data_IF_415891021120
#
_entry.id   IF_415891021120
#
_cell.length_a   1.000
_cell.length_b   1.000
_cell.length_c   1.000
_cell.angle_alpha   90.00
_cell.angle_beta   90.00
_cell.angle_gamma   90.00
#
_symmetry.space_group_name_H-M   'P 1'
#
loop_
_entity.id
_entity.type
_entity.pdbx_description
1 polymer ?
#
# COMPACT_ATOMS: atom_id res chain seq x y z
N UNK A 1 -2.52 -10.35 17.11
CA UNK A 1 -3.20 -10.25 15.71
C UNK A 1 -4.12 -9.61 15.49
N UNK A 2 -4.42 -8.55 14.46
CA UNK A 2 -4.29 -7.08 14.57
C UNK A 2 -6.45 -7.62 13.83
N UNK A 3 -7.46 -6.47 14.05
CA UNK A 3 -8.17 -6.62 12.87
C UNK A 3 -8.37 -6.01 11.80
N UNK A 4 -9.30 -5.78 11.14
CA UNK A 4 -9.56 -4.53 9.97
C UNK A 4 -9.20 -3.14 10.59
N UNK A 5 -9.58 -3.12 11.77
CA UNK A 5 -9.15 -1.72 12.37
C UNK A 5 -7.78 -1.38 12.61
N UNK A 6 -7.27 -2.35 13.38
CA UNK A 6 -5.76 -2.41 13.64
C UNK A 6 -5.06 -2.20 12.17
N UNK A 7 -5.41 -2.77 11.47
CA UNK A 7 -4.29 -2.52 9.90
C UNK A 7 -5.03 -1.26 9.01
N UNK A 8 -6.48 -0.69 9.33
CA UNK A 8 -6.82 0.57 9.28
C UNK A 8 -5.75 1.58 9.45
N UNK A 9 -5.22 1.72 10.70
CA UNK A 9 -4.71 2.29 11.60
C UNK A 9 -3.22 2.92 11.11
N UNK A 10 -2.42 1.76 10.53
CA UNK A 10 -1.10 1.31 10.42
C UNK A 10 -1.51 2.21 8.80
N UNK A 11 -2.01 1.28 8.30
CA UNK A 11 -2.05 2.27 6.51
C UNK A 11 -2.43 3.79 6.74
N UNK A 12 -2.91 4.28 7.75
CA UNK A 12 -3.08 5.96 7.71
C UNK A 12 -2.05 6.34 8.47
N UNK A 13 -1.18 5.74 9.33
CA UNK A 13 -0.04 6.37 9.88
C UNK A 13 1.10 6.76 8.66
N UNK A 14 1.40 4.97 7.90
CA UNK A 14 1.91 5.42 6.75
C UNK A 14 2.05 6.16 5.42
N UNK A 15 0.70 6.10 5.33
CA UNK A 15 0.36 7.04 4.03
C UNK A 15 0.59 8.37 4.42
N UNK A 16 0.08 8.69 5.53
CA UNK A 16 0.66 10.31 6.72
C UNK A 16 2.20 10.37 6.08
N UNK A 17 3.12 9.25 6.91
CA UNK A 17 4.38 9.37 6.25
C UNK A 17 4.74 9.19 5.09
N UNK A 18 4.20 8.63 3.82
CA UNK A 18 4.66 9.23 2.95
C UNK A 18 4.51 10.30 2.69
N UNK A 19 3.55 10.62 2.30
CA UNK A 19 2.97 12.00 1.74
C UNK A 19 3.87 13.41 2.44
N UNK A 20 4.55 13.59 4.25
CA UNK A 20 5.16 14.06 4.29
C UNK A 20 6.94 14.24 3.86
N UNK A 21 7.06 12.55 3.64
CA UNK A 21 8.59 12.08 3.07
C UNK A 21 8.76 13.01 1.93
N UNK A 22 7.93 12.95 1.01
CA UNK A 22 7.38 13.06 -0.33
C UNK A 22 7.67 14.93 -0.55
N UNK A 23 6.88 15.60 0.33
CA UNK A 23 6.87 17.05 0.65
C UNK A 23 8.17 17.55 0.91
N UNK A 24 9.25 16.52 1.83
CA UNK A 24 10.73 16.94 2.37
C UNK A 24 11.44 16.10 1.30
N UNK A 25 10.93 15.82 -0.12
CA UNK A 25 12.01 15.15 -0.97
C UNK A 25 12.99 14.11 -1.00
N UNK A 26 12.28 13.52 -0.03
CA UNK A 26 13.45 12.29 0.82
C UNK A 26 12.50 10.74 -0.04
N UNK A 27 12.80 10.86 -1.27
CA UNK A 27 11.94 10.04 -2.31
C UNK A 27 12.44 8.68 -2.09
N UNK A 28 13.72 8.15 -1.61
CA UNK A 28 14.39 6.69 -1.70
C UNK A 28 13.34 6.04 -0.46
N UNK A 29 12.65 7.08 1.03
CA UNK A 29 11.62 6.46 1.58
C UNK A 29 10.09 6.59 1.18
N UNK A 30 9.72 7.36 0.46
CA UNK A 30 8.41 7.92 -0.25
C UNK A 30 7.98 6.07 -1.04
N UNK A 31 9.02 5.67 -1.68
CA UNK A 31 8.50 4.29 -2.21
C UNK A 31 8.28 2.87 -0.93
N UNK A 32 9.21 2.82 0.11
CA UNK A 32 8.93 2.03 0.82
C UNK A 32 7.74 2.35 1.81
N UNK A 33 7.52 3.51 2.21
CA UNK A 33 6.38 4.21 2.92
C UNK A 33 4.65 4.03 2.53
N UNK A 34 4.76 4.45 1.14
CA UNK A 34 3.76 4.14 -0.16
C UNK A 34 3.17 2.49 -0.13
N UNK A 35 4.67 1.55 -0.28
CA UNK A 35 3.67 0.13 -0.25
C UNK A 35 3.48 0.02 0.40
N UNK A 36 4.18 -0.09 1.82
CA UNK A 36 4.18 -0.49 3.17
C UNK A 36 2.20 -0.17 3.77
N UNK A 37 1.73 1.20 3.15
CA UNK A 37 0.51 1.84 3.08
C UNK A 37 -0.55 0.81 2.77
N UNK A 38 -0.37 0.64 1.42
CA UNK A 38 -1.27 -0.53 0.33
C UNK A 38 -0.90 -1.80 1.29
N UNK A 39 0.28 -2.33 1.69
CA UNK A 39 -0.09 -3.51 2.12
C UNK A 39 -0.86 -3.95 3.29
N UNK A 40 -0.91 -3.09 4.35
CA UNK A 40 -1.82 -2.60 5.88
C UNK A 40 -3.12 -2.64 4.70
N UNK A 41 -3.92 -1.91 3.91
CA UNK A 41 -5.01 -1.38 3.58
C UNK A 41 -5.24 -3.49 3.06
N UNK A 42 -4.52 -3.61 2.37
CA UNK A 42 -4.78 -4.96 1.86
C UNK A 42 -5.27 -6.19 3.09
N UNK A 43 -4.48 -6.17 4.27
CA UNK A 43 -4.48 -6.88 5.15
C UNK A 43 -6.33 -6.03 5.72
N UNK A 44 -5.75 -5.04 5.96
CA UNK A 44 -7.72 -4.56 6.62
C UNK A 44 -8.87 -5.09 5.42
N UNK A 45 -8.81 -4.96 4.17
CA UNK A 45 -9.27 -5.45 3.56
C UNK A 45 -9.84 -7.06 3.54
N UNK A 46 -8.83 -7.67 3.47
CA UNK A 46 -8.54 -9.28 3.50
C UNK A 46 -9.24 -9.75 5.27
N UNK A 47 -8.95 -9.09 6.26
CA UNK A 47 -9.71 -9.39 7.08
C UNK A 47 -11.12 -9.31 7.19
N UNK A 48 -11.65 -8.36 7.01
CA UNK A 48 -12.62 -7.93 6.01
C UNK A 48 -13.74 -8.52 6.00
N UNK A 49 -13.17 -8.97 4.60
CA UNK A 49 -14.14 -10.03 3.67
C UNK A 49 -13.75 -11.23 3.63
N UNK A 50 -12.88 -11.77 4.20
CA UNK A 50 -12.45 -12.96 4.65
C UNK A 50 -11.87 -13.93 5.92
N UNK A 51 -11.48 -12.86 6.66
CA UNK A 51 -10.86 -13.63 7.78
C UNK A 51 -9.37 -13.56 7.55
N UNK A 52 -9.19 -13.16 6.39
CA UNK A 52 -7.34 -13.63 6.17
C UNK A 52 -6.85 -12.78 6.63
N UNK A 53 -5.18 -12.84 7.12
CA UNK A 53 -3.98 -12.48 7.69
C UNK A 53 -2.84 -13.18 6.89
N UNK A 54 -2.30 -11.93 5.88
CA UNK A 54 -0.82 -12.93 5.20
C UNK A 54 0.24 -12.90 6.01
N UNK A 55 0.51 -11.89 6.82
CA UNK A 55 1.53 -11.59 7.48
C UNK A 55 1.71 -12.92 8.68
N UNK A 56 1.15 -13.69 8.73
CA UNK A 56 1.21 -14.81 9.51
C UNK A 56 2.31 -16.02 8.78
N UNK A 57 2.52 -15.77 7.17
CA UNK A 57 3.57 -16.32 6.60
C UNK A 57 4.47 -15.26 5.74
N UNK A 58 5.74 -14.14 6.77
CA UNK A 58 6.20 -12.98 6.58
C UNK A 58 7.01 -13.29 5.00
N UNK A 59 7.54 -14.35 4.99
CA UNK A 59 8.66 -15.11 3.61
C UNK A 59 7.89 -14.98 2.43
N UNK A 60 6.36 -14.44 2.57
CA UNK A 60 5.83 -14.91 0.99
C UNK A 60 4.55 -13.76 1.59
N UNK A 61 4.42 -13.00 2.52
CA UNK A 61 3.40 -12.19 2.55
C UNK A 61 2.95 -11.44 1.75
N UNK A 62 4.35 -10.56 1.58
CA UNK A 62 4.32 -9.92 -0.26
C UNK A 62 3.17 -10.14 -1.54
N UNK A 63 4.05 -11.56 -1.58
CA UNK A 63 3.37 -11.92 -3.01
C UNK A 63 1.80 -12.35 -2.78
N UNK A 64 1.52 -13.19 -1.44
CA UNK A 64 0.14 -13.39 -1.20
C UNK A 64 -0.68 -12.09 -1.20
N UNK A 65 -0.17 -11.05 -0.76
CA UNK A 65 -1.07 -9.54 -0.56
C UNK A 65 -1.63 -9.28 -2.45
N UNK A 66 -0.05 -8.92 -2.93
CA UNK A 66 -0.13 -8.98 -4.28
C UNK A 66 -1.20 -9.70 -4.92
N UNK A 67 -1.22 -10.99 -5.18
CA UNK A 67 -1.64 -12.14 -5.80
C UNK A 67 -3.22 -11.52 -5.35
N UNK A 68 -3.65 -11.58 -4.08
CA UNK A 68 -5.15 -11.76 -3.51
C UNK A 68 -5.68 -10.21 -4.08
N UNK A 69 -4.98 -8.85 -3.82
CA UNK A 69 -5.76 -7.73 -4.38
C UNK A 69 -5.95 -7.85 -5.60
N UNK A 70 -5.00 -8.04 -6.61
CA UNK A 70 -5.13 -8.24 -7.93
C UNK A 70 -6.55 -8.61 -8.49
N UNK A 71 -6.64 -10.23 -7.70
CA UNK A 71 -7.66 -11.15 -7.66
C UNK A 71 -8.91 -10.03 -6.90
N UNK A 72 -9.15 -9.33 -6.41
CA UNK A 72 -10.75 -9.09 -5.34
C UNK A 72 -10.59 -7.78 -5.74
N UNK A 73 -10.01 -7.22 -6.40
CA UNK A 73 -9.38 -5.25 -6.35
C UNK A 73 -8.89 -5.32 -8.07
N UNK A 74 -9.26 -6.25 -8.85
CA UNK A 74 -8.70 -6.25 -10.14
C UNK A 74 -8.48 -4.89 -10.82
N UNK A 75 -9.35 -4.03 -10.89
CA UNK A 75 -9.01 -2.43 -11.28
C UNK A 75 -7.68 -2.28 -10.61
N UNK A 76 -7.17 -2.11 -9.72
CA UNK A 76 -5.95 -1.29 -9.14
C UNK A 76 -4.76 -2.04 -9.39
N UNK A 77 -4.86 -3.61 -10.15
CA UNK A 77 -3.29 -4.27 -10.93
C UNK A 77 -2.78 -3.34 -11.10
N UNK A 78 -2.68 -2.52 -12.29
CA UNK A 78 -1.67 -1.48 -13.02
C UNK A 78 -1.02 -0.39 -11.81
N UNK A 79 -1.87 0.19 -10.21
CA UNK A 79 -1.79 0.89 -9.32
C UNK A 79 -0.29 0.02 -8.44
N UNK A 80 -0.44 -1.44 -8.22
CA UNK A 80 -0.07 -1.84 -7.52
C UNK A 80 1.64 -2.40 -8.34
N UNK A 81 1.69 -2.51 -9.54
CA UNK A 81 2.29 -2.54 -10.64
C UNK A 81 3.99 -1.34 -10.33
N UNK A 82 2.83 -0.32 -10.49
CA UNK A 82 3.36 0.95 -10.33
C UNK A 82 4.05 1.19 -8.60
N UNK A 83 3.39 0.88 -7.64
CA UNK A 83 4.07 1.53 -6.10
C UNK A 83 5.26 0.25 -6.10
N UNK A 84 5.04 -1.51 -6.69
CA UNK A 84 6.01 -2.02 -6.45
C UNK A 84 6.84 -1.68 -7.01
N UNK A 85 7.09 -1.49 -8.60
CA UNK A 85 8.22 -0.48 -9.40
C UNK A 85 8.84 0.82 -8.68
N UNK A 86 8.06 1.50 -7.88
CA UNK A 86 8.62 3.02 -7.54
C UNK A 86 9.48 2.24 -6.18
N UNK A 87 8.76 0.90 -5.59
CA UNK A 87 9.77 0.32 -3.88
C UNK A 87 10.83 0.08 -4.48
N UNK A 88 11.25 -0.74 -5.78
CA UNK A 88 12.10 -0.95 -6.52
C UNK A 88 13.10 -0.19 -6.68
N UNK A 89 12.76 0.82 -7.79
CA UNK A 89 13.28 1.77 -8.26
C UNK A 89 14.17 2.83 -7.15
N UNK A 90 13.19 3.55 -6.38
CA UNK A 90 13.51 4.52 -5.41
C UNK A 90 14.40 4.13 -3.91
N UNK A 91 14.20 2.78 -3.85
CA UNK A 91 15.13 2.07 -2.68
C UNK A 91 16.51 2.08 -3.16
N UNK A 92 16.60 1.63 -4.73
CA UNK A 92 18.28 1.03 -4.83
C UNK A 92 18.37 1.95 -5.48
N UNK A 93 17.94 3.03 -6.27
CA UNK A 93 18.84 4.50 -7.49
C UNK A 93 18.23 5.91 -6.35
N UNK A 94 17.05 6.44 -5.96
CA UNK A 94 16.78 7.17 -4.94
C UNK A 94 16.72 8.35 -5.36
N UNK A 95 16.49 8.59 -6.54
CA UNK A 95 16.56 10.31 -7.13
C UNK A 95 15.52 10.59 -8.02
N UNK A 96 14.62 10.27 -8.15
CA UNK A 96 13.31 10.14 -9.29
C UNK A 96 11.95 10.58 -8.07
N UNK A 97 12.06 12.23 -8.19
CA UNK A 97 10.56 13.14 -7.71
C UNK A 97 9.70 12.57 -8.61
N UNK A 98 9.47 12.18 -9.96
CA UNK A 98 8.74 11.59 -10.51
C UNK A 98 7.87 10.78 -10.48
N UNK A 99 8.61 9.49 -10.45
CA UNK A 99 8.41 8.02 -9.83
C UNK A 99 7.90 8.21 -8.33
N UNK A 100 8.30 9.11 -7.51
CA UNK A 100 7.99 9.32 -5.76
C UNK A 100 6.85 9.90 -6.33
N UNK A 101 6.31 10.87 -6.77
CA UNK A 101 4.93 11.09 -7.42
C UNK A 101 4.05 9.63 -8.03
N UNK A 102 4.44 9.18 -8.88
CA UNK A 102 3.93 8.30 -9.23
C UNK A 102 3.66 7.09 -8.19
N UNK A 103 4.30 6.69 -7.14
CA UNK A 103 4.04 5.96 -6.15
C UNK A 103 2.68 6.51 -5.19
N UNK A 104 2.46 7.96 -4.69
CA UNK A 104 1.67 8.32 -3.85
C UNK A 104 0.55 8.28 -4.80
N UNK A 105 0.47 8.71 -6.31
CA UNK A 105 -0.98 8.41 -6.80
C UNK A 105 -1.55 7.57 -7.08
N UNK A 106 -0.65 6.39 -7.35
CA UNK A 106 -1.07 5.07 -7.08
C UNK A 106 -1.68 4.06 -6.05
N UNK A 107 -0.62 4.77 -4.83
CA UNK A 107 -1.15 4.27 -3.16
C UNK A 107 -2.71 4.74 -3.13
N UNK A 108 -2.64 6.57 -3.49
CA UNK A 108 -3.78 7.48 -3.14
C UNK A 108 -5.34 6.50 -4.18
N UNK A 109 -4.98 6.09 -4.97
CA UNK A 109 -6.11 5.35 -5.71
C UNK A 109 -5.91 3.94 -5.67
N UNK A 110 -5.58 3.01 -4.79
CA UNK A 110 -5.77 1.22 -4.29
C UNK A 110 -6.47 1.92 -3.20
N UNK A 111 -6.21 2.61 -2.28
CA UNK A 111 -6.63 3.46 -0.97
C UNK A 111 -7.84 3.71 -1.17
N UNK A 112 -8.49 4.23 -2.69
CA UNK A 112 -10.03 4.80 -2.66
C UNK A 112 -10.84 3.77 -3.04
N UNK A 113 -9.97 3.11 -3.91
CA UNK A 113 -10.76 1.76 -4.64
C UNK A 113 -10.99 0.69 -3.38
N UNK A 114 -10.32 0.71 -2.11
CA UNK A 114 -10.53 -0.43 -1.32
C UNK A 114 -11.60 0.55 -0.31
N UNK A 115 -11.14 1.50 0.38
CA UNK A 115 -12.38 2.31 0.77
C UNK A 115 -13.45 2.29 -0.17
N UNK A 116 -14.23 2.74 -1.27
CA UNK A 116 -15.19 2.77 -1.98
C UNK A 116 -15.91 1.05 -1.78
N UNK A 117 -15.28 -0.10 -1.46
CA UNK A 117 -15.55 -1.40 -1.73
C UNK A 117 -15.94 -2.22 -0.36
N UNK A 118 -15.16 -1.16 1.02
CA UNK A 118 -15.51 -2.23 1.91
C UNK A 118 -16.15 -1.49 2.60
N UNK A 119 -16.11 0.07 2.92
CA UNK A 119 -16.27 0.93 4.18
C UNK A 119 -15.20 1.36 4.68
N UNK A 120 -13.62 0.91 4.74
CA UNK A 120 -12.56 0.85 5.36
C UNK A 120 -12.16 2.76 5.48
N UNK A 121 -12.15 3.14 6.33
CA UNK A 121 -11.18 4.47 6.11
C UNK A 121 -9.44 4.56 5.84
N UNK A 122 -9.59 4.88 5.12
CA UNK A 122 -7.57 5.15 4.99
C UNK A 122 -7.21 6.79 4.93
N UNK A 123 -8.45 7.95 5.07
CA UNK A 123 -8.09 9.02 4.64
C UNK A 123 -8.23 9.30 6.09
#
# INVERSE_FOLDING_TARGET
>A
MGDANHHSRIAREKRAAALDEFVKRRFTVVGDLALKAVEQAIEAAAAALSGKHFHSSPRIAHARRVKWVKQNFPEVSGDIDAVWGAYGDLGYDGLDGDRARDAIDAMERILDAIEKRTGIKFR
#
